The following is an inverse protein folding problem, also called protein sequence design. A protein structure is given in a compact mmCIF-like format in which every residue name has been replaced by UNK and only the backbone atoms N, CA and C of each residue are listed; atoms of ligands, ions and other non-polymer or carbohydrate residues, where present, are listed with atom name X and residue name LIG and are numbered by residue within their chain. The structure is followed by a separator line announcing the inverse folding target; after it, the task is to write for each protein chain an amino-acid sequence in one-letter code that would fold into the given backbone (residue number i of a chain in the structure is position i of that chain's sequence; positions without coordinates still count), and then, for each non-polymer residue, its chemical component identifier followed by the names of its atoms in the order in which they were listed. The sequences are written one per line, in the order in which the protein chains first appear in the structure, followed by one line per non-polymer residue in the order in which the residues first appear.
data_IF_071675858196
#
_entry.id   IF_071675858196
#
_cell.length_a   1.000
_cell.length_b   1.000
_cell.length_c   1.000
_cell.angle_alpha   90.00
_cell.angle_beta   90.00
_cell.angle_gamma   90.00
#
_symmetry.space_group_name_H-M   'P 1'
#
loop_
_entity.id
_entity.type
_entity.pdbx_description
1 polymer ?
#
# COMPACT_ATOMS: atom_id res chain seq x y z
N UNK A 1 -14.83 -65.20 -56.41
CA UNK A 1 -15.95 -65.84 -55.31
C UNK A 1 -14.70 -64.97 -53.92
N UNK A 2 -15.22 -64.55 -52.70
CA UNK A 2 -16.54 -63.54 -52.02
C UNK A 2 -15.54 -62.08 -51.59
N UNK A 3 -16.13 -61.19 -51.71
CA UNK A 3 -17.17 -60.48 -51.02
C UNK A 3 -17.04 -59.95 -49.47
N UNK A 4 -16.96 -58.62 -49.37
CA UNK A 4 -17.84 -58.27 -47.89
C UNK A 4 -17.84 -56.87 -48.15
N UNK A 5 -19.02 -56.57 -47.71
CA UNK A 5 -19.52 -55.16 -47.64
C UNK A 5 -19.05 -54.01 -47.01
N UNK A 6 -19.05 -52.73 -47.51
CA UNK A 6 -19.91 -51.18 -47.03
C UNK A 6 -19.59 -51.08 -45.54
N UNK A 7 -19.07 -50.20 -44.52
CA UNK A 7 -19.94 -48.90 -44.13
C UNK A 7 -18.46 -47.67 -44.65
N UNK A 8 -19.80 -46.48 -44.60
CA UNK A 8 -19.58 -44.93 -44.64
C UNK A 8 -19.68 -44.83 -43.41
N UNK A 9 -18.97 -44.08 -42.76
CA UNK A 9 -19.17 -43.64 -41.34
C UNK A 9 -18.95 -42.02 -41.59
N UNK A 10 -20.22 -40.96 -41.87
CA UNK A 10 -20.40 -39.88 -41.64
C UNK A 10 -20.14 -39.05 -40.24
N UNK A 11 -19.84 -38.06 -39.97
CA UNK A 11 -19.97 -36.96 -38.38
C UNK A 11 -19.73 -37.56 -37.53
N UNK A 12 -18.57 -36.82 -37.33
CA UNK A 12 -18.56 -35.53 -35.80
C UNK A 12 -18.07 -34.51 -35.49
N UNK A 13 -18.51 -33.74 -36.37
CA UNK A 13 -18.28 -32.04 -35.80
C UNK A 13 -17.72 -32.09 -34.33
N UNK A 14 -16.63 -31.64 -33.91
CA UNK A 14 -16.58 -31.30 -32.07
C UNK A 14 -17.76 -29.71 -32.32
N UNK A 15 -18.23 -29.32 -31.50
CA UNK A 15 -18.41 -28.28 -31.87
C UNK A 15 -18.15 -27.60 -30.40
N UNK A 16 -17.22 -27.55 -30.07
CA UNK A 16 -17.47 -25.99 -28.96
C UNK A 16 -15.82 -24.99 -29.21
N UNK A 17 -16.34 -24.35 -29.93
CA UNK A 17 -15.47 -22.93 -29.63
C UNK A 17 -15.34 -22.64 -28.30
N UNK A 18 -13.92 -23.12 -27.63
CA UNK A 18 -13.42 -22.77 -26.24
C UNK A 18 -13.42 -21.10 -26.29
N UNK A 19 -14.41 -20.87 -26.08
CA UNK A 19 -14.52 -19.55 -25.30
C UNK A 19 -13.33 -19.36 -24.69
N UNK A 20 -12.13 -18.18 -24.90
CA UNK A 20 -11.05 -17.55 -24.20
C UNK A 20 -11.94 -16.85 -22.85
N UNK A 21 -11.95 -17.55 -21.77
CA UNK A 21 -12.63 -17.37 -20.76
C UNK A 21 -11.69 -16.02 -20.26
N UNK A 22 -11.43 -14.77 -20.53
CA UNK A 22 -10.79 -13.68 -20.33
C UNK A 22 -10.25 -14.40 -19.20
N UNK A 23 -8.94 -14.66 -18.53
CA UNK A 23 -8.58 -14.24 -17.15
C UNK A 23 -9.33 -13.03 -16.27
N UNK A 24 -9.96 -12.91 -15.16
CA UNK A 24 -9.94 -11.57 -14.83
C UNK A 24 -9.19 -10.70 -14.60
N UNK A 25 -9.66 -9.27 -14.97
CA UNK A 25 -8.44 -8.28 -15.32
C UNK A 25 -8.32 -8.09 -13.77
N UNK A 26 -6.97 -8.75 -13.51
CA UNK A 26 -6.80 -8.40 -11.72
C UNK A 26 -6.14 -7.14 -11.41
N UNK A 27 -6.31 -6.39 -10.77
CA UNK A 27 -6.22 -4.94 -10.73
C UNK A 27 -5.09 -4.73 -10.63
N UNK A 28 -3.99 -4.23 -11.34
CA UNK A 28 -2.61 -3.83 -11.21
C UNK A 28 -2.38 -2.08 -11.33
N UNK A 29 -1.61 -1.81 -10.26
CA UNK A 29 -0.85 -0.40 -10.55
C UNK A 29 0.49 -0.65 -10.18
N UNK A 30 1.03 1.20 -11.42
CA UNK A 30 2.09 0.90 -10.93
C UNK A 30 2.29 1.94 -9.64
N UNK A 31 3.32 1.98 -9.28
CA UNK A 31 4.06 3.13 -7.97
C UNK A 31 5.32 2.89 -8.07
N UNK A 32 5.40 4.40 -7.30
CA UNK A 32 6.54 4.83 -7.15
C UNK A 32 6.53 5.52 -5.50
N UNK A 33 7.76 5.43 -4.63
CA UNK A 33 7.73 6.00 -3.28
C UNK A 33 8.74 6.73 -3.21
N UNK A 34 8.11 7.80 -3.26
CA UNK A 34 9.41 9.33 -2.65
C UNK A 34 9.64 9.04 -0.58
N UNK A 35 10.63 9.07 -0.10
CA UNK A 35 10.98 9.13 1.01
C UNK A 35 11.32 10.65 1.62
N UNK A 36 10.73 10.79 2.82
CA UNK A 36 11.21 12.08 3.56
C UNK A 36 10.80 13.26 3.31
N UNK A 37 9.14 13.11 2.62
CA UNK A 37 8.33 14.00 2.22
C UNK A 37 8.02 14.98 3.42
N UNK A 38 7.47 16.33 3.19
CA UNK A 38 6.92 17.20 4.31
C UNK A 38 7.80 17.46 5.39
N UNK A 39 9.11 17.51 5.02
CA UNK A 39 10.04 17.04 6.25
C UNK A 39 10.29 18.67 7.05
N UNK A 40 9.30 19.57 6.57
CA UNK A 40 9.15 20.75 8.20
C UNK A 40 8.15 20.13 8.67
N UNK A 41 7.48 19.35 8.81
CA UNK A 41 6.80 18.55 9.43
C UNK A 41 6.76 17.69 10.07
N UNK A 42 8.22 16.87 10.07
CA UNK A 42 8.44 16.05 10.47
C UNK A 42 9.15 16.27 11.87
N UNK A 43 9.38 15.00 12.62
CA UNK A 43 10.10 15.18 14.15
C UNK A 43 10.64 14.63 14.77
N UNK A 44 11.70 14.49 14.87
CA UNK A 44 12.89 13.46 14.84
C UNK A 44 13.26 12.54 13.92
N UNK A 45 12.25 12.23 13.27
CA UNK A 45 12.51 11.32 12.06
C UNK A 45 14.31 11.11 11.27
N UNK A 46 14.93 12.19 11.07
CA UNK A 46 16.20 12.33 11.10
C UNK A 46 16.87 11.46 12.07
N UNK A 47 16.73 10.85 12.61
CA UNK A 47 17.30 9.39 13.26
C UNK A 47 16.92 8.61 12.79
N UNK A 48 15.70 7.96 11.82
CA UNK A 48 15.68 6.75 11.31
C UNK A 48 17.09 6.95 10.04
N UNK A 49 17.60 5.53 10.05
CA UNK A 49 19.05 5.45 8.75
C UNK A 49 18.01 4.83 7.85
N UNK A 50 17.54 3.89 8.40
CA UNK A 50 16.86 2.77 7.03
C UNK A 50 15.37 2.86 7.15
N UNK A 51 14.60 3.53 5.76
CA UNK A 51 13.35 3.57 5.19
C UNK A 51 13.09 2.59 4.12
N UNK A 52 12.61 1.80 4.34
CA UNK A 52 12.31 0.79 3.15
C UNK A 52 10.79 0.03 3.12
N UNK A 53 10.15 0.12 1.53
CA UNK A 53 9.23 -0.02 0.88
C UNK A 53 9.05 -1.03 0.60
N UNK A 54 8.49 -2.22 0.71
CA UNK A 54 8.06 -3.13 -0.20
C UNK A 54 7.19 -4.02 -0.56
N UNK A 55 6.99 -3.75 -2.02
CA UNK A 55 5.97 -3.67 -2.41
C UNK A 55 5.72 -4.68 -3.62
N UNK A 56 4.70 -6.31 -3.67
CA UNK A 56 4.86 -6.56 -4.92
C UNK A 56 5.83 -7.21 -5.51
N UNK A 57 6.93 -7.81 -4.81
CA UNK A 57 8.17 -7.96 -5.10
C UNK A 57 9.26 -6.75 -5.11
N UNK A 58 8.90 -5.88 -5.34
CA UNK A 58 9.34 -4.85 -5.35
C UNK A 58 10.29 -3.78 -3.75
N UNK A 59 11.13 -3.31 -3.92
CA UNK A 59 12.03 -2.82 -3.14
C UNK A 59 12.52 -1.59 -3.37
N UNK A 60 11.67 -0.06 -2.50
CA UNK A 60 12.24 0.63 -2.57
C UNK A 60 12.69 1.47 -1.30
N UNK A 61 13.79 2.30 -1.24
CA UNK A 61 14.44 2.50 -0.06
C UNK A 61 14.87 3.90 -0.11
N UNK A 62 15.06 4.44 0.88
CA UNK A 62 15.46 5.88 0.73
C UNK A 62 17.19 5.95 0.62
N UNK A 63 17.38 7.48 -0.39
CA UNK A 63 18.20 7.75 -1.03
C UNK A 63 19.15 6.89 -2.08
N UNK A 64 17.88 5.78 -2.65
CA UNK A 64 18.25 5.24 -4.30
C UNK A 64 17.17 5.98 -5.09
N UNK A 65 17.51 5.94 -6.26
CA UNK A 65 16.90 6.43 -7.88
C UNK A 65 15.57 6.15 -7.71
N UNK A 66 14.57 6.87 -7.57
CA UNK A 66 13.53 6.73 -7.84
C UNK A 66 13.06 6.04 -9.09
N UNK A 67 12.20 4.97 -9.06
CA UNK A 67 11.78 3.63 -9.83
C UNK A 67 10.49 3.58 -9.62
N UNK A 68 9.76 3.22 -10.65
CA UNK A 68 8.53 2.23 -10.83
C UNK A 68 8.09 1.19 -10.30
N UNK A 69 7.88 0.62 -9.00
CA UNK A 69 7.44 -0.75 -9.65
C UNK A 69 6.05 -1.12 -9.79
N UNK A 70 5.23 -2.23 -9.72
CA UNK A 70 4.35 -2.97 -9.80
C UNK A 70 3.69 -3.47 -8.51
N UNK A 71 2.69 -3.17 -8.34
CA UNK A 71 1.57 -3.68 -7.48
C UNK A 71 0.22 -4.74 -7.92
N UNK A 72 0.14 -5.22 -7.49
CA UNK A 72 -0.63 -6.61 -8.03
C UNK A 72 -1.71 -7.10 -7.30
N UNK A 73 -3.08 -7.23 -7.06
CA UNK A 73 -4.05 -7.23 -6.31
C UNK A 73 -3.66 -8.73 -5.51
N UNK A 74 -3.64 -8.67 -4.26
CA UNK A 74 -3.57 -9.40 -3.36
C UNK A 74 -1.68 -9.40 -2.80
N UNK A 75 -0.94 -9.14 -3.64
CA UNK A 75 0.48 -8.82 -3.51
C UNK A 75 0.53 -7.85 -1.72
N UNK A 76 1.68 -8.11 -1.06
CA UNK A 76 1.88 -7.58 0.28
C UNK A 76 2.56 -6.25 0.61
N UNK A 77 1.82 -5.30 1.17
CA UNK A 77 3.16 -4.43 1.51
C UNK A 77 3.39 -4.59 2.51
N UNK A 78 4.80 -4.01 2.51
CA UNK A 78 5.69 -4.03 4.09
C UNK A 78 6.65 -2.52 3.86
N UNK A 79 6.49 -1.91 4.92
CA UNK A 79 6.89 -0.52 5.54
C UNK A 79 7.90 -1.00 6.56
N UNK A 80 9.42 -0.54 6.45
CA UNK A 80 10.15 -0.95 7.69
C UNK A 80 10.81 0.36 8.01
N UNK A 81 10.97 1.01 9.19
CA UNK A 81 11.94 2.07 9.62
C UNK A 81 12.28 1.40 10.90
N UNK A 82 14.37 1.55 10.47
CA UNK A 82 15.30 1.27 11.53
C UNK A 82 16.04 2.53 11.83
N UNK A 83 16.09 2.47 13.29
CA UNK A 83 17.06 3.18 13.81
C UNK A 83 18.41 2.79 13.63
N UNK A 84 19.50 3.66 14.37
CA UNK A 84 20.84 3.60 14.38
C UNK A 84 21.01 2.60 15.45
N UNK A 85 21.90 1.53 15.29
CA UNK A 85 22.32 0.22 16.89
C UNK A 85 22.43 0.90 18.19
N UNK A 86 23.50 2.40 17.36
CA UNK A 86 24.23 2.44 18.43
C UNK A 86 23.42 4.22 18.85
N UNK A 87 22.44 4.49 18.42
CA UNK A 87 21.39 5.58 18.42
C UNK A 87 21.29 5.90 20.01
N UNK A 88 20.96 6.65 20.76
CA UNK A 88 20.54 6.99 21.98
C UNK A 88 18.93 6.53 22.47
N UNK A 89 18.22 6.89 21.11
CA UNK A 89 16.49 6.77 20.81
C UNK A 89 16.27 5.70 19.96
N UNK A 90 14.93 4.73 20.55
CA UNK A 90 14.61 3.37 19.58
C UNK A 90 12.87 3.52 20.16
N UNK A 91 12.58 2.97 18.72
CA UNK A 91 11.51 2.73 18.63
C UNK A 91 10.72 1.96 19.68
N UNK A 92 9.31 2.10 20.53
CA UNK A 92 9.10 1.04 21.54
C UNK A 92 7.71 0.81 21.31
N UNK A 93 6.70 1.30 20.36
CA UNK A 93 5.43 1.65 19.87
C UNK A 93 5.00 2.30 18.35
N UNK A 94 4.84 1.46 17.22
CA UNK A 94 4.78 1.98 16.23
C UNK A 94 3.09 2.11 15.59
N UNK A 95 2.63 2.14 17.12
CA UNK A 95 0.65 1.69 16.57
C UNK A 95 0.70 0.07 16.22
N UNK A 96 -1.23 0.20 16.08
CA UNK A 96 -2.06 -1.14 16.64
C UNK A 96 -1.57 -1.87 15.24
N UNK A 97 -1.15 -1.22 13.88
CA UNK A 97 -0.99 -2.18 12.89
C UNK A 97 0.79 -1.79 12.44
N UNK A 98 1.58 -2.03 13.56
CA UNK A 98 2.83 -2.02 13.33
C UNK A 98 3.31 -3.44 14.29
N UNK A 99 4.62 -3.97 14.07
CA UNK A 99 5.47 -4.43 14.64
C UNK A 99 7.14 -3.96 15.42
N UNK A 100 7.05 -3.90 16.69
CA UNK A 100 8.15 -3.10 17.68
C UNK A 100 9.02 -4.31 17.60
N UNK A 101 10.06 -3.88 17.01
CA UNK A 101 11.22 -4.85 17.54
C UNK A 101 12.45 -3.74 17.87
N UNK A 102 12.10 -3.77 19.25
CA UNK A 102 13.42 -3.07 20.44
C UNK A 102 14.87 -3.12 20.24
N UNK A 103 15.06 -4.38 20.04
CA UNK A 103 16.82 -5.23 19.87
C UNK A 103 17.01 -4.39 18.57
N UNK A 104 16.34 -4.89 17.27
CA UNK A 104 16.70 -4.63 15.90
C UNK A 104 16.62 -3.07 15.74
N UNK A 105 15.75 -2.38 16.99
CA UNK A 105 15.47 -0.90 16.77
C UNK A 105 14.90 -0.05 15.35
N UNK A 106 14.06 -1.63 14.99
CA UNK A 106 12.80 -0.87 14.12
C UNK A 106 11.51 -1.46 14.22
N UNK A 107 10.46 -0.58 13.47
CA UNK A 107 9.00 -0.90 13.35
C UNK A 107 9.17 -1.03 11.74
N UNK A 108 7.91 -2.03 11.40
CA UNK A 108 7.32 -2.62 10.59
C UNK A 108 6.02 -2.95 10.48
N UNK A 109 5.07 -2.09 9.22
CA UNK A 109 4.17 -2.06 8.94
C UNK A 109 3.67 -3.02 8.25
N UNK A 110 2.77 -3.84 8.50
CA UNK A 110 2.98 -4.86 7.50
C UNK A 110 1.17 -4.95 6.96
N UNK A 111 0.74 -5.51 5.76
CA UNK A 111 -0.59 -5.68 5.12
C UNK A 111 -0.50 -6.76 4.02
N UNK A 112 -1.39 -7.64 4.45
CA UNK A 112 -1.01 -8.80 3.67
C UNK A 112 -2.66 -9.23 3.11
N UNK A 113 -3.21 -8.54 3.37
CA UNK A 113 -4.74 -9.02 2.74
C UNK A 113 -4.45 -8.30 1.03
N UNK A 114 -6.17 -8.97 0.46
CA UNK A 114 -6.65 -8.31 -1.00
C UNK A 114 -6.34 -7.16 -1.49
N UNK A 115 -6.61 -6.36 -0.48
CA UNK A 115 -6.41 -4.81 -1.09
C UNK A 115 -4.98 -4.30 0.32
N UNK A 116 -4.41 -4.91 0.43
CA UNK A 116 -3.19 -4.07 1.48
C UNK A 116 -2.38 -2.90 0.92
N UNK A 117 -2.13 -2.84 -0.48
CA UNK A 117 -1.78 -1.15 -0.94
C UNK A 117 -3.14 -0.23 -0.74
N UNK A 118 -4.13 -0.30 -0.64
CA UNK A 118 -5.15 0.92 -0.36
C UNK A 118 -5.01 0.91 1.31
N UNK A 119 -5.44 -0.15 1.30
CA UNK A 119 -5.29 -0.43 2.95
C UNK A 119 -3.72 0.31 3.50
N UNK A 120 -2.70 0.42 3.38
CA UNK A 120 -1.28 0.59 3.39
C UNK A 120 -2.11 2.17 3.57
N UNK A 121 -2.38 2.89 1.87
CA UNK A 121 -2.89 4.56 1.63
C UNK A 121 -3.71 5.05 2.46
N UNK A 122 -4.86 4.59 2.70
CA UNK A 122 -6.01 4.90 3.62
C UNK A 122 -5.60 5.26 5.04
N UNK A 123 -4.79 4.36 5.47
CA UNK A 123 -4.86 3.63 7.21
C UNK A 123 -3.68 4.87 7.60
N UNK A 124 -2.53 5.16 6.83
CA UNK A 124 -1.99 5.82 6.89
C UNK A 124 -1.74 7.57 6.50
N UNK A 125 -2.72 8.22 5.80
CA UNK A 125 -3.39 9.32 5.57
C UNK A 125 -3.00 10.16 5.79
N UNK A 126 -2.15 10.93 5.32
CA UNK A 126 -2.30 12.41 6.43
C UNK A 126 -3.16 13.24 6.30
N UNK A 127 -3.44 14.09 7.39
CA UNK A 127 -4.61 14.37 7.54
C UNK A 127 -4.36 16.53 7.33
N UNK A 128 -5.82 17.40 7.42
CA UNK A 128 -5.24 18.94 6.61
C UNK A 128 -4.47 19.17 7.26
N UNK A 129 -3.86 19.02 8.74
CA UNK A 129 -3.71 19.35 9.93
C UNK A 129 -1.93 19.37 10.20
N UNK A 130 -1.80 18.33 8.75
CA UNK A 130 -0.34 17.80 8.65
C UNK A 130 0.50 18.80 7.63
N UNK A 131 -0.31 19.96 7.00
CA UNK A 131 0.04 20.48 5.62
C UNK A 131 -0.23 22.31 5.84
N UNK A 132 0.36 22.90 5.21
CA UNK A 132 0.66 24.21 5.50
C UNK A 132 -0.66 24.52 4.64
N UNK A 133 -0.89 23.57 3.83
CA UNK A 133 -1.68 24.27 2.95
C UNK A 133 -3.32 23.23 3.20
N UNK A 134 -4.45 23.88 3.39
CA UNK A 134 -5.54 22.87 3.34
C UNK A 134 -5.85 21.54 3.04
N UNK A 135 -5.18 21.27 1.95
CA UNK A 135 -5.01 19.46 2.08
C UNK A 135 -3.55 18.93 1.00
N UNK A 136 -3.40 18.19 1.18
CA UNK A 136 -2.15 17.81 0.60
C UNK A 136 -1.83 18.00 -1.20
N UNK A 137 -0.83 18.84 -1.55
CA UNK A 137 -0.61 19.21 -2.42
C UNK A 137 -0.43 18.24 -3.75
N UNK A 138 0.49 17.46 -2.81
CA UNK A 138 0.41 15.97 -4.42
C UNK A 138 0.23 14.61 -2.86
N UNK A 139 -1.27 13.89 -4.07
CA UNK A 139 -1.77 12.90 -3.37
C UNK A 139 -0.91 11.99 -2.66
N UNK A 140 -1.58 11.19 -1.79
CA UNK A 140 -1.18 10.43 -0.79
C UNK A 140 0.53 10.21 0.42
N UNK A 141 -0.01 11.19 0.39
CA UNK A 141 1.44 11.35 1.94
C UNK A 141 0.92 10.61 2.80
N UNK A 142 1.98 10.02 3.20
CA UNK A 142 1.55 9.33 4.34
C UNK A 142 2.31 9.74 5.55
N UNK A 143 2.09 9.12 7.07
CA UNK A 143 1.90 10.16 8.50
C UNK A 143 2.42 8.36 8.83
N UNK A 144 3.07 8.91 9.56
CA UNK A 144 3.41 7.56 10.69
C UNK A 144 4.01 8.13 12.05
N UNK A 145 3.17 7.74 12.89
CA UNK A 145 3.72 8.67 14.48
C UNK A 145 3.95 6.67 15.80
N UNK A 146 5.08 6.87 15.44
CA UNK A 146 5.55 6.02 16.48
C UNK A 146 6.70 6.53 17.79
N UNK A 147 6.48 6.06 18.50
CA UNK A 147 6.22 6.33 20.33
C UNK A 147 7.98 5.72 20.36
N UNK A 148 8.68 6.45 21.01
CA UNK A 148 10.48 6.25 20.51
C UNK A 148 10.86 6.64 22.61
N UNK A 149 11.50 6.13 22.90
CA UNK A 149 12.37 5.60 24.14
C UNK A 149 13.83 6.27 23.87
N UNK A 150 13.95 7.23 24.71
CA UNK A 150 15.41 8.27 24.86
C UNK A 150 16.04 6.97 26.16
N UNK A 151 17.19 6.57 25.46
CA UNK A 151 18.30 5.24 26.61
C UNK A 151 18.76 6.47 27.83
N UNK A 152 18.53 5.60 28.93
CA UNK A 152 19.30 6.91 30.21
C UNK A 152 18.53 7.65 30.78
N UNK A 153 17.26 7.99 30.05
CA UNK A 153 16.59 8.51 30.53
C UNK A 153 16.22 8.56 32.09
N UNK A 154 15.74 9.72 32.88
CA UNK A 154 15.85 9.76 34.28
C UNK A 154 14.75 9.13 34.72
N UNK A 155 13.61 9.49 34.49
CA UNK A 155 12.37 8.72 33.79
C UNK A 155 11.90 8.01 32.52
N UNK A 156 11.05 6.66 32.71
CA UNK A 156 10.23 6.43 31.43
C UNK A 156 9.31 7.97 30.79
N UNK A 157 8.79 8.34 31.27
CA UNK A 157 7.97 9.18 31.06
C UNK A 157 8.05 10.43 30.15
N UNK A 158 9.80 10.92 30.64
CA UNK A 158 10.24 11.82 30.50
C UNK A 158 11.29 11.58 29.24
N UNK A 159 11.66 10.13 28.90
CA UNK A 159 12.39 9.63 27.59
C UNK A 159 11.59 9.77 26.77
N UNK A 160 10.04 9.09 26.97
CA UNK A 160 9.20 9.22 25.81
C UNK A 160 8.54 10.57 24.94
N UNK A 161 8.77 10.07 24.05
CA UNK A 161 8.63 10.87 22.75
C UNK A 161 7.80 10.39 21.66
N UNK A 162 6.78 11.17 20.48
CA UNK A 162 6.50 10.50 19.56
C UNK A 162 7.23 11.22 17.91
N UNK A 163 7.99 10.52 17.83
CA UNK A 163 8.80 10.55 16.32
C UNK A 163 7.65 10.24 15.10
N UNK A 164 7.83 11.30 14.21
CA UNK A 164 7.06 11.76 13.38
C UNK A 164 7.64 11.62 11.93
N UNK A 165 7.17 10.92 10.95
CA UNK A 165 7.73 10.58 9.57
C UNK A 165 6.75 10.44 8.38
N UNK A 166 6.72 10.73 7.22
CA UNK A 166 6.43 10.84 6.13
C UNK A 166 6.85 10.39 4.94
N UNK A 167 5.96 9.52 4.01
CA UNK A 167 6.30 9.17 2.61
C UNK A 167 5.46 9.48 2.14
N UNK A 168 5.73 9.67 0.56
CA UNK A 168 4.87 9.55 -0.50
C UNK A 168 4.00 8.29 -1.39
N UNK A 169 3.54 7.73 -1.55
CA UNK A 169 3.65 6.41 -2.42
C UNK A 169 2.55 7.13 -3.28
N UNK A 170 2.94 7.03 -4.75
CA UNK A 170 2.08 7.22 -5.66
C UNK A 170 1.47 6.23 -6.25
N UNK A 171 0.27 6.53 -6.84
CA UNK A 171 -0.49 5.34 -7.50
C UNK A 171 -0.73 5.53 -8.94
N UNK A 172 -0.42 4.99 -9.90
CA UNK A 172 -0.70 5.22 -11.47
C UNK A 172 -1.27 4.16 -12.15
N UNK A 173 -2.17 4.03 -13.05
CA UNK A 173 -2.25 3.09 -14.06
C UNK A 173 -1.59 2.44 -14.86
N UNK A 174 -1.27 1.21 -15.06
CA UNK A 174 0.28 0.20 -15.49
C UNK A 174 0.03 0.74 -17.11
N UNK A 175 0.95 1.05 -17.51
CA UNK A 175 1.24 1.06 -19.03
C UNK A 175 0.83 2.22 -19.25
N UNK A 176 1.15 2.90 -20.70
CA UNK A 176 1.05 4.07 -21.04
C UNK A 176 -0.14 4.41 -21.91
N UNK A 177 -0.71 5.72 -21.77
CA UNK A 177 -0.26 6.97 -20.74
C UNK A 177 -0.01 6.06 -19.16
N UNK A 178 0.66 7.20 -18.29
CA UNK A 178 0.15 6.93 -16.83
C UNK A 178 -0.28 8.04 -16.40
N UNK A 179 -1.45 7.42 -15.53
CA UNK A 179 -2.44 8.50 -14.91
C UNK A 179 -2.07 8.38 -13.39
N UNK A 180 -2.16 9.74 -12.61
CA UNK A 180 -1.86 9.60 -11.25
C UNK A 180 -3.45 9.04 -10.92
N UNK A 181 -3.52 8.15 -9.33
CA UNK A 181 -4.53 7.90 -9.14
C UNK A 181 -5.08 8.12 -8.01
N UNK A 182 -6.17 8.63 -7.55
CA UNK A 182 -6.11 9.24 -6.20
C UNK A 182 -7.59 8.48 -5.13
N UNK A 183 -7.03 8.03 -3.96
CA UNK A 183 -8.09 7.23 -2.99
C UNK A 183 -9.86 8.03 -3.26
N UNK A 184 -10.40 7.24 -3.79
CA UNK A 184 -11.89 7.44 -3.35
C UNK A 184 -12.52 8.21 -2.07
N UNK A 185 -12.96 9.06 -1.76
CA UNK A 185 -13.42 9.43 -0.99
C UNK A 185 -14.85 8.58 -0.39
N UNK A 186 -15.17 7.91 0.44
CA UNK A 186 -16.00 6.75 0.87
C UNK A 186 -17.50 7.63 0.92
N UNK A 187 -18.63 7.77 0.54
CA UNK A 187 -19.26 9.01 0.88
C UNK A 187 -19.87 8.54 2.90
N UNK A 188 -19.81 9.77 3.24
CA UNK A 188 -20.56 9.81 4.82
C UNK A 188 -21.90 9.37 5.04
N UNK A 189 -22.59 9.86 3.53
CA UNK A 189 -24.17 10.00 3.96
C UNK A 189 -24.53 8.80 2.97
N UNK A 190 -25.47 8.14 3.53
CA UNK A 190 -26.51 6.96 2.41
C UNK A 190 -26.43 7.94 1.14
N UNK A 191 -26.97 7.47 0.03
CA UNK A 191 -27.88 7.82 -1.29
C UNK A 191 -29.71 7.92 -0.63
N UNK A 192 -29.92 9.31 -0.91
CA UNK A 192 -31.50 9.12 -1.26
C UNK A 192 -32.11 7.73 -1.90
N UNK A 193 -33.13 6.87 -0.77
CA UNK A 193 -33.60 5.59 -1.51
C UNK A 193 -34.99 6.00 -2.85
N UNK A 194 -34.72 6.54 -3.47
CA UNK A 194 -35.70 6.34 -4.95
C UNK A 194 -36.74 5.30 -4.44
N UNK A 195 -37.89 5.46 -3.87
CA UNK A 195 -38.78 4.26 -4.03
C UNK A 195 -39.66 4.52 -4.55
N UNK A 196 -39.47 4.12 -5.84
CA UNK A 196 -40.94 4.24 -6.68
C UNK A 196 -42.23 3.55 -5.97
N UNK A 197 -42.80 4.60 -5.87
CA UNK A 197 -44.37 4.03 -5.14
C UNK A 197 -45.19 3.15 -6.33
N UNK A 198 -45.24 2.27 -6.44
CA UNK A 198 -45.92 1.64 -6.94
C UNK A 198 -47.48 1.58 -6.77
N UNK A 199 -47.98 2.35 -6.70
CA UNK A 199 -49.51 2.71 -6.22
C UNK A 199 -50.26 1.15 -6.75
N UNK A 200 -51.00 0.82 -5.42
CA UNK A 200 -51.80 -0.09 -5.35
C UNK A 200 -52.93 0.66 -5.74
#
# INVERSE_FOLDING_TARGET
MPNLRRIKSDENASPDGGKNVASPDIPIFDINAEFRVNREHEYMANRIIEWRLNAGGHSFRNGEALHTGQWRFGEPIMFTLRWAKDAKEYPIFGGYHAVTDERERAVSYKFDNQWSLLRFLRLHEGHIGDFDLPSDPKPHTLKFLIVTQKEGAESEEEGKFTTRAYIRVMMMTPGKPKTMLTMPYFPEIAPELKIEKDIF
#
